data_IF_391876388550
#
_entry.id   IF_391876388550
#
_cell.length_a   1.000
_cell.length_b   1.000
_cell.length_c   1.000
_cell.angle_alpha   90.00
_cell.angle_beta   90.00
_cell.angle_gamma   90.00
#
_symmetry.space_group_name_H-M   'P 1'
#
loop_
_entity.id
_entity.type
_entity.pdbx_description
1 polymer ?
#
# COMPACT_ATOMS: atom_id res chain seq x y z
N UNK A 1 4.00 -6.39 7.34
CA UNK A 1 4.88 -7.78 7.03
C UNK A 1 6.27 -7.33 6.77
N UNK A 2 6.85 -6.05 6.21
CA UNK A 2 7.66 -5.70 5.52
C UNK A 2 9.09 -5.59 6.83
N UNK A 3 8.68 -5.67 7.35
CA UNK A 3 10.32 -6.07 8.43
C UNK A 3 10.51 -7.49 8.83
N UNK A 4 9.99 -8.23 8.65
CA UNK A 4 9.95 -9.93 8.45
C UNK A 4 10.61 -10.01 6.97
N UNK A 5 10.22 -9.36 5.89
CA UNK A 5 10.60 -9.68 4.73
C UNK A 5 11.87 -8.96 4.84
N UNK A 6 12.60 -7.40 5.50
CA UNK A 6 13.86 -6.65 5.51
C UNK A 6 14.63 -7.97 6.52
N UNK A 7 14.13 -8.33 7.42
CA UNK A 7 14.89 -9.77 8.04
C UNK A 7 15.17 -10.83 7.12
N UNK A 8 14.77 -11.09 6.06
CA UNK A 8 14.71 -12.20 5.25
C UNK A 8 15.81 -11.75 4.09
N UNK A 9 16.47 -10.23 4.18
CA UNK A 9 17.11 -9.79 3.19
C UNK A 9 16.15 -9.31 1.96
N UNK A 10 15.01 -9.13 1.85
CA UNK A 10 13.86 -8.75 0.68
C UNK A 10 13.54 -7.01 0.99
N UNK A 11 14.26 -6.17 0.45
CA UNK A 11 13.65 -4.84 0.75
C UNK A 11 12.00 -5.12 0.51
N UNK A 12 11.61 -4.28 1.39
CA UNK A 12 10.18 -4.19 1.26
C UNK A 12 9.90 -3.14 2.20
N UNK A 13 8.23 -2.39 1.95
CA UNK A 13 7.77 -1.15 2.38
C UNK A 13 6.56 -1.29 2.67
N UNK A 14 6.30 -1.06 3.65
CA UNK A 14 4.45 -0.82 3.86
C UNK A 14 3.80 0.19 3.17
N UNK A 15 2.78 0.36 2.52
CA UNK A 15 1.97 1.48 1.72
C UNK A 15 1.02 1.00 1.23
N UNK A 16 -0.22 1.41 1.50
CA UNK A 16 -1.46 2.19 1.03
C UNK A 16 -2.47 3.30 1.57
N UNK A 17 -3.78 3.39 1.04
CA UNK A 17 -4.46 4.38 0.96
C UNK A 17 -4.75 4.72 2.39
N UNK A 18 -5.20 5.68 2.71
CA UNK A 18 -5.92 6.15 4.11
C UNK A 18 -5.21 7.18 5.18
N UNK A 19 -5.63 7.35 6.70
CA UNK A 19 -4.68 7.93 7.54
C UNK A 19 -4.42 6.47 8.74
N UNK A 20 -3.19 6.19 8.76
CA UNK A 20 -2.99 5.62 9.91
C UNK A 20 -3.69 5.80 11.17
N UNK A 21 -3.29 7.69 11.56
CA UNK A 21 -3.98 7.97 12.85
C UNK A 21 -5.06 7.53 13.11
N UNK A 22 -6.56 7.22 12.00
CA UNK A 22 -7.49 6.54 11.68
C UNK A 22 -7.92 5.11 12.12
N UNK A 23 -6.49 4.22 12.12
CA UNK A 23 -6.68 2.72 11.92
C UNK A 23 -7.06 2.47 13.49
N UNK A 24 -7.68 1.01 13.20
CA UNK A 24 -8.62 0.33 14.83
C UNK A 24 -9.28 1.15 15.50
N UNK A 25 -9.74 2.67 15.02
CA UNK A 25 -10.65 2.90 15.79
C UNK A 25 -12.21 2.32 14.93
N UNK A 26 -13.43 3.05 16.08
CA UNK A 26 -14.45 2.50 15.85
C UNK A 26 -15.20 3.06 14.32
N UNK A 27 -14.74 4.13 14.03
CA UNK A 27 -15.27 5.15 12.88
C UNK A 27 -13.93 4.43 11.51
N UNK A 28 -13.75 3.87 11.83
CA UNK A 28 -12.40 3.80 10.78
C UNK A 28 -13.01 4.13 9.29
N UNK A 29 -11.80 4.69 8.54
CA UNK A 29 -12.39 4.83 7.40
C UNK A 29 -11.41 4.63 6.10
N UNK A 30 -11.52 4.99 4.62
CA UNK A 30 -10.43 5.48 3.68
C UNK A 30 -11.34 5.91 2.65
N UNK A 31 -10.83 7.04 2.34
CA UNK A 31 -11.78 7.78 1.62
C UNK A 31 -12.08 7.42 -0.22
N UNK A 32 -12.89 7.31 -0.74
CA UNK A 32 -13.03 6.58 -1.95
C UNK A 32 -11.81 7.03 -2.82
N UNK A 33 -11.25 8.74 -2.72
CA UNK A 33 -10.16 8.57 -3.76
C UNK A 33 -8.77 8.70 -3.56
N UNK A 34 -8.74 8.41 -2.13
CA UNK A 34 -7.30 7.25 -1.61
C UNK A 34 -7.47 6.41 -2.27
N UNK A 35 -8.45 5.29 -2.38
CA UNK A 35 -8.60 4.29 -3.02
C UNK A 35 -8.41 3.95 -4.52
N UNK A 36 -9.18 5.40 -5.13
CA UNK A 36 -8.90 4.94 -6.59
C UNK A 36 -7.59 5.56 -6.78
N UNK A 37 -6.61 6.20 -6.29
CA UNK A 37 -5.66 6.93 -6.31
C UNK A 37 -4.35 5.44 -5.97
N UNK A 38 -4.39 4.47 -5.09
CA UNK A 38 -3.47 3.50 -4.76
C UNK A 38 -4.09 2.27 -5.70
N UNK A 39 -5.24 1.87 -6.77
CA UNK A 39 -5.35 1.31 -7.84
C UNK A 39 -4.26 1.99 -8.42
N UNK A 40 -4.18 3.16 -9.13
CA UNK A 40 -3.71 3.77 -10.09
C UNK A 40 -2.03 3.88 -10.04
N UNK A 41 -1.63 3.45 -8.71
CA UNK A 41 0.03 3.05 -8.20
C UNK A 41 0.13 1.93 -8.86
N UNK A 42 -0.78 0.63 -7.99
CA UNK A 42 -0.82 -0.45 -7.90
C UNK A 42 -0.61 -0.91 -9.88
N UNK A 43 -1.80 -0.47 -10.72
CA UNK A 43 -2.14 -0.74 -12.12
C UNK A 43 -0.31 -0.17 -12.68
N UNK A 44 0.05 0.90 -12.50
CA UNK A 44 0.86 1.30 -13.13
C UNK A 44 2.08 0.25 -12.55
N UNK A 45 2.62 0.19 -11.68
CA UNK A 45 3.36 -0.59 -10.95
C UNK A 45 3.21 -2.18 -11.68
N UNK A 46 2.28 -2.69 -11.78
CA UNK A 46 1.87 -3.97 -12.57
C UNK A 46 2.01 -3.96 -13.69
N UNK A 47 2.55 -3.00 -14.96
CA UNK A 47 2.50 -2.41 -16.31
C UNK A 47 4.18 -2.16 -16.28
N UNK A 48 4.53 -1.77 -15.72
CA UNK A 48 6.44 -1.57 -15.15
C UNK A 48 7.13 -2.68 -15.32
N UNK A 49 6.18 -3.65 -13.86
CA UNK A 49 6.96 -5.31 -13.62
C UNK A 49 6.51 -5.87 -14.81
N UNK A 50 5.89 -6.01 -15.57
CA UNK A 50 5.76 -6.85 -16.42
C UNK A 50 5.97 -6.92 -17.66
N UNK A 51 6.10 -5.38 -18.28
CA UNK A 51 6.98 -4.65 -19.38
C UNK A 51 8.46 -4.78 -19.64
N UNK A 52 9.07 -4.29 -18.39
CA UNK A 52 10.57 -4.61 -18.23
C UNK A 52 11.03 -6.30 -18.24
#
# INVERSE_FOLDING_TARGET
>A
EAGLFQVAGIPAVVWGPGDIAVAHRPDEYVEVTDLEACLEVLERLGVDILTE
#
